data_IF_096917988662
#
_entry.id   IF_096917988662
#
_cell.length_a   1.000
_cell.length_b   1.000
_cell.length_c   1.000
_cell.angle_alpha   90.00
_cell.angle_beta   90.00
_cell.angle_gamma   90.00
#
_symmetry.space_group_name_H-M   'P 1'
#
loop_
_entity.id
_entity.type
_entity.pdbx_description
1 polymer ?
#
# COMPACT_ATOMS: atom_id res chain seq x y z
N UNK A 1 -38.22 -4.15 2.77
CA UNK A 1 -36.99 -3.95 3.29
C UNK A 1 -36.60 -3.53 1.63
N UNK A 2 -36.51 -3.05 0.96
CA UNK A 2 -35.97 -2.60 -0.14
C UNK A 2 -34.15 -2.68 -0.60
N UNK A 3 -33.86 -4.13 -0.34
CA UNK A 3 -32.43 -4.37 -0.49
C UNK A 3 -32.49 -4.08 -2.59
N UNK A 4 -31.12 -3.38 -2.14
CA UNK A 4 -30.48 -2.45 -3.09
C UNK A 4 -29.56 -3.48 -3.96
N UNK A 5 -29.65 -3.34 -4.96
CA UNK A 5 -28.34 -4.16 -5.95
C UNK A 5 -27.19 -4.23 -5.60
N UNK A 6 -26.56 -4.89 -5.33
CA UNK A 6 -24.96 -4.90 -4.94
C UNK A 6 -24.16 -5.40 -6.21
N UNK A 7 -23.17 -5.22 -6.24
CA UNK A 7 -21.71 -5.73 -7.41
C UNK A 7 -20.68 -5.73 -6.85
N UNK A 8 -20.02 -6.72 -6.70
CA UNK A 8 -18.84 -6.86 -5.63
C UNK A 8 -18.14 -8.22 -6.62
N UNK A 9 -16.48 -8.13 -5.76
CA UNK A 9 -15.88 -9.56 -6.09
C UNK A 9 -16.35 -10.28 -4.93
N UNK A 10 -16.32 -11.90 -4.98
CA UNK A 10 -17.15 -13.04 -4.09
C UNK A 10 -15.68 -12.70 -3.45
N UNK A 11 -15.84 -13.28 -2.19
CA UNK A 11 -15.48 -13.37 -0.90
C UNK A 11 -16.00 -14.13 0.18
N UNK A 12 -17.06 -14.68 0.23
CA UNK A 12 -18.13 -15.27 1.36
C UNK A 12 -18.42 -17.04 0.75
N UNK A 13 -18.29 -17.56 1.59
CA UNK A 13 -18.58 -19.40 1.23
C UNK A 13 -20.01 -19.33 0.36
N UNK A 14 -21.08 -18.80 1.37
CA UNK A 14 -22.28 -18.59 1.16
C UNK A 14 -22.57 -18.23 -0.86
N UNK A 15 -21.65 -16.77 -0.51
CA UNK A 15 -21.10 -16.80 -2.77
C UNK A 15 -21.08 -17.75 -3.71
N UNK A 16 -20.03 -18.78 -3.19
CA UNK A 16 -19.30 -19.20 -3.62
C UNK A 16 -20.28 -20.58 -3.85
N UNK A 17 -20.73 -21.12 -2.81
CA UNK A 17 -22.17 -21.84 -2.83
C UNK A 17 -22.97 -21.70 -4.15
N UNK A 18 -23.33 -20.31 -3.75
CA UNK A 18 -24.50 -20.01 -4.81
C UNK A 18 -24.04 -19.85 -6.26
N UNK A 19 -23.00 -19.49 -6.43
CA UNK A 19 -21.77 -19.18 -7.59
C UNK A 19 -21.93 -20.85 -8.62
N UNK A 20 -21.88 -21.60 -7.56
CA UNK A 20 -21.77 -23.07 -7.86
C UNK A 20 -23.44 -23.72 -8.67
N UNK A 21 -24.23 -23.39 -7.63
CA UNK A 21 -25.36 -23.79 -7.71
C UNK A 21 -25.91 -22.65 -9.23
N UNK A 22 -26.07 -21.66 -9.54
CA UNK A 22 -26.29 -20.50 -10.78
C UNK A 22 -25.27 -21.41 -12.07
N UNK A 23 -23.90 -21.73 -11.85
CA UNK A 23 -23.39 -22.57 -12.58
C UNK A 23 -23.86 -23.56 -13.09
N UNK A 24 -24.64 -24.62 -12.10
CA UNK A 24 -25.05 -25.48 -12.64
C UNK A 24 -26.26 -25.28 -13.43
N UNK A 25 -27.34 -24.73 -13.01
CA UNK A 25 -28.57 -24.06 -13.76
C UNK A 25 -28.34 -23.55 -14.90
N UNK A 26 -27.06 -22.59 -15.28
CA UNK A 26 -26.51 -22.12 -16.76
C UNK A 26 -25.91 -22.95 -17.43
N UNK A 27 -24.94 -24.28 -16.95
CA UNK A 27 -24.23 -24.82 -17.65
C UNK A 27 -24.30 -26.57 -17.52
N UNK A 28 -25.73 -26.34 -17.21
CA UNK A 28 -25.86 -28.04 -17.16
C UNK A 28 -27.91 -28.15 -17.47
N UNK A 29 -28.68 -27.73 -17.11
CA UNK A 29 -29.73 -27.31 -17.17
C UNK A 29 -30.12 -26.63 -18.16
N UNK A 30 -29.39 -25.09 -18.44
CA UNK A 30 -29.85 -24.23 -19.95
C UNK A 30 -29.40 -24.58 -20.41
N UNK A 31 -27.73 -24.88 -20.74
CA UNK A 31 -27.10 -24.77 -22.01
C UNK A 31 -25.78 -26.26 -21.62
N UNK A 32 -26.59 -27.07 -22.02
CA UNK A 32 -26.13 -28.86 -22.09
C UNK A 32 -24.60 -29.15 -22.12
N UNK A 33 -23.97 -27.89 -21.18
CA UNK A 33 -22.09 -28.55 -21.61
C UNK A 33 -21.75 -29.23 -20.53
N UNK A 34 -22.39 -29.67 -19.41
CA UNK A 34 -21.97 -30.87 -18.83
C UNK A 34 -22.66 -32.14 -18.13
N UNK A 35 -22.74 -32.88 -17.89
CA UNK A 35 -23.94 -33.92 -16.99
C UNK A 35 -24.43 -33.54 -15.99
N UNK A 36 -25.70 -34.33 -15.72
CA UNK A 36 -26.36 -33.74 -14.43
C UNK A 36 -25.87 -34.71 -13.45
N UNK A 37 -25.77 -33.79 -11.75
CA UNK A 37 -25.56 -34.90 -10.72
C UNK A 37 -26.08 -34.08 -9.85
N UNK A 38 -26.08 -34.91 -8.82
CA UNK A 38 -27.37 -35.27 -7.64
C UNK A 38 -27.13 -34.18 -6.82
N UNK A 39 -26.11 -33.47 -6.44
CA UNK A 39 -25.83 -32.38 -6.07
C UNK A 39 -26.23 -31.16 -6.29
N UNK A 40 -26.31 -30.70 -7.81
CA UNK A 40 -27.45 -30.04 -8.56
C UNK A 40 -25.91 -29.07 -8.23
N UNK A 41 -24.58 -28.41 -8.24
CA UNK A 41 -23.88 -27.81 -7.86
C UNK A 41 -22.49 -28.66 -9.27
N UNK A 42 -22.11 -27.21 -9.68
CA UNK A 42 -21.07 -27.42 -10.85
C UNK A 42 -19.70 -26.35 -10.34
N UNK A 43 -18.98 -26.99 -9.33
CA UNK A 43 -17.51 -26.28 -9.47
C UNK A 43 -16.53 -26.01 -10.79
N UNK A 44 -16.51 -24.81 -11.14
CA UNK A 44 -15.70 -24.36 -12.44
C UNK A 44 -14.06 -24.94 -12.12
N UNK A 45 -13.43 -25.69 -13.09
CA UNK A 45 -11.97 -26.74 -12.49
C UNK A 45 -11.05 -25.68 -12.53
N UNK A 46 -11.12 -24.53 -12.93
CA UNK A 46 -10.20 -22.95 -11.83
C UNK A 46 -10.70 -22.28 -10.74
N UNK A 47 -11.40 -23.08 -10.35
CA UNK A 47 -12.42 -22.16 -8.91
C UNK A 47 -11.18 -21.41 -8.11
N UNK A 48 -10.52 -22.40 -7.89
CA UNK A 48 -9.10 -21.77 -6.94
C UNK A 48 -8.65 -20.50 -7.21
N UNK A 49 -8.28 -19.96 -8.83
CA UNK A 49 -7.66 -19.31 -9.57
C UNK A 49 -8.72 -17.97 -9.85
N UNK A 50 -9.99 -18.23 -10.45
CA UNK A 50 -10.50 -17.48 -10.64
C UNK A 50 -10.82 -16.26 -9.42
N UNK A 51 -11.27 -14.99 -10.12
CA UNK A 51 -11.66 -14.10 -9.52
C UNK A 51 -13.50 -14.21 -9.18
N UNK A 52 -14.35 -13.77 -8.95
CA UNK A 52 -15.88 -13.75 -9.93
C UNK A 52 -16.70 -12.53 -9.10
N UNK A 53 -16.81 -11.52 -9.93
CA UNK A 53 -17.85 -10.77 -10.05
C UNK A 53 -19.31 -11.18 -9.97
N UNK A 54 -19.19 -10.35 -9.24
CA UNK A 54 -20.95 -11.15 -8.44
C UNK A 54 -21.98 -10.11 -8.55
N UNK A 55 -23.41 -10.33 -8.93
CA UNK A 55 -24.37 -8.96 -8.15
C UNK A 55 -25.23 -10.14 -7.27
N UNK A 56 -25.69 -9.01 -6.35
CA UNK A 56 -26.07 -9.49 -4.83
C UNK A 56 -27.73 -8.46 -5.31
N UNK A 57 -28.92 -9.24 -4.15
CA UNK A 57 -29.70 -8.72 -3.55
C UNK A 57 -29.81 -9.47 -1.74
N UNK A 58 -29.46 -8.81 -1.18
CA UNK A 58 -29.23 -9.43 0.02
C UNK A 58 -28.13 -10.62 0.21
N UNK A 59 -28.68 -11.28 0.69
CA UNK A 59 -28.07 -12.96 0.41
C UNK A 59 -28.59 -13.82 -0.55
N UNK A 60 -28.67 -13.24 -1.36
CA UNK A 60 -29.14 -13.99 -2.87
C UNK A 60 -28.31 -13.80 -4.17
N UNK A 61 -27.83 -14.41 -4.76
CA UNK A 61 -27.08 -14.26 -5.74
C UNK A 61 -27.91 -13.87 -7.29
N UNK A 62 -27.52 -13.04 -8.23
CA UNK A 62 -28.81 -12.95 -8.98
C UNK A 62 -27.47 -13.15 -10.40
N UNK A 63 -26.32 -13.12 -10.16
CA UNK A 63 -25.48 -13.07 -11.35
C UNK A 63 -24.16 -12.87 -10.92
N UNK A 64 -23.25 -13.79 -11.88
CA UNK A 64 -21.77 -13.76 -11.85
C UNK A 64 -21.54 -13.52 -13.06
N UNK A 65 -19.89 -13.80 -13.00
CA UNK A 65 -18.88 -13.78 -14.32
C UNK A 65 -17.47 -13.80 -13.67
N UNK A 66 -16.92 -15.15 -13.58
CA UNK A 66 -15.39 -15.23 -13.71
C UNK A 66 -14.07 -14.74 -14.16
N UNK A 67 -12.99 -14.64 -13.92
CA UNK A 67 -12.49 -13.71 -14.44
C UNK A 67 -10.87 -14.50 -14.04
N UNK A 68 -9.96 -14.90 -14.92
CA UNK A 68 -8.78 -15.96 -14.58
C UNK A 68 -7.90 -15.11 -15.77
N UNK A 69 -6.64 -14.84 -14.24
CA UNK A 69 -5.55 -14.12 -15.10
C UNK A 69 -4.14 -15.27 -15.32
N UNK A 70 -4.29 -16.13 -14.81
CA UNK A 70 -3.27 -17.22 -14.86
C UNK A 70 -3.69 -18.35 -16.71
N UNK A 71 -2.70 -18.58 -17.02
CA UNK A 71 -2.43 -19.61 -18.00
C UNK A 71 -2.28 -21.11 -17.45
N UNK A 72 -2.92 -22.08 -18.15
CA UNK A 72 -3.67 -22.18 -19.23
C UNK A 72 -5.08 -21.65 -19.01
N UNK A 73 -5.38 -20.77 -20.18
CA UNK A 73 -7.06 -20.60 -20.30
C UNK A 73 -7.55 -21.47 -20.48
N UNK A 74 -9.50 -21.28 -20.96
CA UNK A 74 -10.05 -22.14 -21.20
C UNK A 74 -9.93 -22.68 -22.89
N UNK A 75 -9.33 -21.47 -23.66
CA UNK A 75 -9.07 -21.37 -24.96
C UNK A 75 -7.74 -22.10 -25.08
N UNK A 76 -6.53 -22.27 -24.55
CA UNK A 76 -5.32 -23.15 -24.66
C UNK A 76 -5.54 -24.63 -24.77
N UNK A 77 -6.93 -24.70 -24.29
CA UNK A 77 -7.22 -26.18 -24.26
C UNK A 77 -7.94 -26.31 -25.70
N UNK A 78 -8.79 -25.45 -26.05
CA UNK A 78 -9.47 -25.61 -27.70
C UNK A 78 -8.82 -25.47 -28.88
N UNK A 79 -7.78 -24.46 -28.21
CA UNK A 79 -6.74 -24.00 -29.44
C UNK A 79 -5.20 -23.93 -30.12
N UNK A 80 -5.52 -24.75 -31.04
CA UNK A 80 -3.60 -25.19 -30.97
C UNK A 80 -2.95 -23.41 -31.22
N UNK A 81 -1.87 -23.18 -30.32
CA UNK A 81 -0.93 -22.33 -30.41
C UNK A 81 -2.46 -20.73 -30.34
N UNK A 82 -2.53 -20.50 -29.05
CA UNK A 82 -3.35 -19.32 -28.76
C UNK A 82 -2.63 -18.03 -29.32
N UNK A 83 -1.72 -17.69 -28.94
CA UNK A 83 -1.16 -16.82 -29.28
C UNK A 83 -0.93 -16.41 -30.73
N UNK A 84 -0.65 -17.16 -31.47
CA UNK A 84 -0.82 -17.16 -32.81
C UNK A 84 -2.08 -16.27 -33.18
N UNK A 85 -2.93 -15.97 -32.96
CA UNK A 85 -4.35 -15.51 -33.37
C UNK A 85 -3.98 -13.96 -32.47
N UNK A 86 -3.68 -13.55 -31.51
CA UNK A 86 -3.42 -12.40 -30.82
C UNK A 86 -1.91 -11.54 -31.13
N UNK A 87 -3.11 -9.98 -31.06
CA UNK A 87 -2.32 -8.77 -30.92
C UNK A 87 -0.70 -9.31 -30.05
N UNK A 88 0.28 -8.67 -30.23
CA UNK A 88 1.50 -8.38 -29.04
C UNK A 88 0.19 -8.35 -27.68
N UNK A 89 0.81 -8.80 -26.53
CA UNK A 89 0.10 -8.14 -25.27
C UNK A 89 1.81 -8.69 -24.05
N UNK A 90 1.20 -7.71 -23.16
CA UNK A 90 2.36 -8.03 -21.76
C UNK A 90 1.55 -9.18 -20.84
N UNK A 91 0.18 -9.04 -20.98
CA UNK A 91 -0.89 -8.98 -19.43
C UNK A 91 -2.00 -9.52 -20.62
N UNK A 92 -2.36 -10.54 -20.13
CA UNK A 92 -3.98 -11.15 -20.55
C UNK A 92 -4.86 -11.54 -19.29
N UNK A 93 -6.39 -11.71 -19.40
CA UNK A 93 -7.04 -12.30 -18.73
C UNK A 93 -8.01 -12.98 -19.69
N UNK A 94 -8.92 -13.76 -19.22
CA UNK A 94 -9.62 -14.74 -19.93
C UNK A 94 -11.17 -14.37 -19.02
N UNK A 95 -12.17 -13.86 -19.88
CA UNK A 95 -13.46 -13.63 -19.07
C UNK A 95 -14.73 -15.06 -19.28
N UNK A 96 -14.69 -15.80 -18.24
CA UNK A 96 -15.64 -16.58 -18.50
C UNK A 96 -17.14 -16.95 -17.81
N UNK A 97 -17.70 -17.58 -17.74
CA UNK A 97 -18.99 -18.13 -16.62
C UNK A 97 -20.39 -16.64 -16.66
N UNK A 98 -20.06 -15.96 -17.43
CA UNK A 98 -21.04 -15.23 -17.63
C UNK A 98 -22.84 -15.40 -17.09
N UNK A 99 -23.33 -15.72 -16.11
CA UNK A 99 -24.50 -16.29 -16.08
C UNK A 99 -25.32 -15.67 -14.97
N UNK A 100 -26.41 -15.52 -15.29
CA UNK A 100 -27.69 -14.33 -14.93
C UNK A 100 -28.88 -15.23 -14.34
N UNK A 101 -29.71 -15.02 -13.01
CA UNK A 101 -30.45 -16.21 -12.70
C UNK A 101 -31.95 -15.73 -13.87
N UNK A 102 -32.67 -16.87 -14.32
CA UNK A 102 -33.26 -16.84 -15.44
C UNK A 102 -34.47 -15.69 -15.35
N UNK A 103 -35.17 -15.68 -13.79
CA UNK A 103 -36.30 -14.60 -13.91
C UNK A 103 -36.00 -13.02 -13.93
N UNK A 104 -34.34 -12.93 -13.58
CA UNK A 104 -34.00 -11.50 -12.99
C UNK A 104 -33.09 -11.25 -14.39
N UNK A 105 -33.12 -11.90 -15.44
CA UNK A 105 -31.54 -11.44 -17.10
C UNK A 105 -32.81 -10.00 -17.01
N UNK A 106 -31.80 -9.16 -16.72
CA UNK A 106 -31.97 -7.73 -17.67
C UNK A 106 -30.82 -6.90 -17.61
N UNK A 107 -30.92 -5.49 -18.54
CA UNK A 107 -29.52 -5.34 -19.19
C UNK A 107 -29.05 -4.49 -17.86
N UNK A 108 -29.76 -4.27 -16.94
CA UNK A 108 -29.07 -3.61 -15.64
C UNK A 108 -27.94 -4.72 -14.99
N UNK A 109 -28.55 -5.85 -14.68
CA UNK A 109 -27.79 -6.43 -14.08
C UNK A 109 -26.25 -7.02 -14.99
N UNK A 110 -26.20 -7.43 -16.31
CA UNK A 110 -25.42 -6.88 -17.35
C UNK A 110 -24.49 -5.91 -17.41
N UNK A 111 -25.00 -4.37 -17.38
CA UNK A 111 -24.22 -4.07 -17.12
C UNK A 111 -23.53 -3.43 -15.72
N UNK A 112 -24.17 -3.71 -15.08
CA UNK A 112 -23.56 -3.77 -13.76
C UNK A 112 -22.17 -4.59 -13.70
N UNK A 113 -22.20 -5.88 -13.94
CA UNK A 113 -21.21 -6.44 -13.83
C UNK A 113 -20.18 -6.26 -15.21
N UNK A 114 -20.16 -5.77 -16.24
CA UNK A 114 -19.55 -5.16 -17.14
C UNK A 114 -18.94 -4.08 -16.66
N UNK A 115 -19.45 -3.33 -15.96
CA UNK A 115 -18.46 -2.13 -15.12
C UNK A 115 -17.52 -2.46 -14.38
N UNK A 116 -18.11 -3.64 -13.30
CA UNK A 116 -17.28 -4.14 -12.28
C UNK A 116 -15.90 -4.59 -13.11
N UNK A 117 -16.66 -5.01 -13.82
CA UNK A 117 -15.33 -6.32 -14.51
C UNK A 117 -14.23 -5.23 -15.10
N UNK A 118 -14.93 -4.06 -15.83
CA UNK A 118 -13.66 -3.17 -16.31
C UNK A 118 -13.11 -2.08 -15.79
N UNK A 119 -13.29 -1.95 -14.31
CA UNK A 119 -12.66 -1.49 -13.51
C UNK A 119 -11.51 -2.93 -12.78
N UNK A 120 -12.43 -3.74 -12.51
CA UNK A 120 -11.45 -4.81 -12.17
C UNK A 120 -9.87 -4.88 -13.53
N UNK A 121 -10.38 -5.18 -14.30
CA UNK A 121 -9.26 -4.72 -15.58
C UNK A 121 -8.37 -3.67 -16.04
N UNK A 122 -9.07 -2.84 -15.84
CA UNK A 122 -7.92 -1.73 -15.24
C UNK A 122 -7.32 -1.53 -14.10
N UNK A 123 -7.51 -1.89 -13.02
CA UNK A 123 -6.84 -1.79 -11.69
C UNK A 123 -5.37 -3.11 -11.62
N UNK A 124 -5.73 -4.29 -12.84
CA UNK A 124 -5.08 -5.15 -13.08
C UNK A 124 -4.16 -4.89 -14.15
N UNK A 125 -4.08 -3.69 -15.03
CA UNK A 125 -3.30 -3.62 -15.64
C UNK A 125 -3.51 -4.38 -17.11
N UNK A 126 -4.52 -5.11 -17.21
CA UNK A 126 -4.13 -6.33 -18.53
C UNK A 126 -4.45 -5.58 -19.57
N UNK A 127 -3.95 -5.96 -20.87
CA UNK A 127 -3.74 -5.48 -22.28
C UNK A 127 -4.95 -6.61 -23.05
N UNK A 128 -4.76 -7.17 -22.82
CA UNK A 128 -5.71 -7.90 -23.83
C UNK A 128 -7.11 -8.99 -22.55
N UNK A 129 -8.44 -8.82 -23.29
CA UNK A 129 -8.96 -9.46 -22.40
C UNK A 129 -10.15 -10.88 -23.48
N UNK A 130 -9.71 -11.86 -23.35
CA UNK A 130 -10.27 -13.22 -23.58
C UNK A 130 -11.52 -13.45 -23.58
N UNK A 131 -12.67 -14.36 -24.23
CA UNK A 131 -13.21 -14.59 -24.18
C UNK A 131 -14.10 -15.79 -25.30
N UNK A 132 -14.91 -16.93 -24.78
CA UNK A 132 -15.70 -17.63 -25.95
C UNK A 132 -16.94 -17.33 -25.86
N UNK A 133 -17.31 -16.70 -26.69
CA UNK A 133 -18.91 -15.99 -26.97
C UNK A 133 -19.54 -16.91 -27.52
N UNK A 134 -20.87 -17.11 -26.89
CA UNK A 134 -21.98 -17.75 -27.56
C UNK A 134 -22.65 -17.35 -29.22
N UNK A 135 -22.33 -18.05 -29.89
CA UNK A 135 -22.55 -18.15 -30.94
C UNK A 135 -24.12 -16.93 -31.80
N UNK A 136 -24.75 -17.46 -30.77
CA UNK A 136 -26.20 -16.75 -30.75
C UNK A 136 -26.06 -15.56 -30.04
N UNK A 137 -25.07 -15.12 -29.60
CA UNK A 137 -24.90 -13.40 -28.52
C UNK A 137 -23.96 -13.00 -29.42
N UNK A 138 -22.88 -13.23 -30.72
CA UNK A 138 -21.73 -12.87 -31.08
C UNK A 138 -22.09 -11.42 -31.35
N UNK A 139 -23.45 -10.58 -31.78
CA UNK A 139 -23.68 -9.31 -31.98
C UNK A 139 -23.23 -8.26 -30.97
N UNK A 140 -23.92 -9.20 -29.84
CA UNK A 140 -23.59 -8.05 -28.28
C UNK A 140 -22.29 -7.91 -27.93
N UNK A 141 -21.21 -9.09 -27.92
CA UNK A 141 -20.08 -9.12 -27.72
C UNK A 141 -18.95 -7.57 -28.88
N UNK A 142 -19.89 -8.10 -29.84
CA UNK A 142 -18.94 -7.45 -31.11
C UNK A 142 -19.55 -5.30 -30.77
N UNK A 143 -21.00 -5.31 -30.23
CA UNK A 143 -21.10 -4.13 -29.71
C UNK A 143 -20.25 -3.37 -28.40
N UNK A 144 -19.79 -4.65 -27.86
CA UNK A 144 -18.93 -4.25 -26.62
C UNK A 144 -17.64 -3.93 -27.15
N UNK A 145 -16.70 -4.54 -28.26
CA UNK A 145 -15.86 -4.17 -28.79
C UNK A 145 -14.62 -5.66 -29.26
N UNK A 146 -15.37 -6.66 -28.45
CA UNK A 146 -14.98 -7.72 -28.96
C UNK A 146 -14.28 -8.33 -30.78
N UNK A 147 -13.32 -8.57 -30.50
CA UNK A 147 -13.05 -9.34 -32.42
C UNK A 147 -12.52 -10.77 -32.31
N UNK A 148 -13.28 -11.20 -33.19
CA UNK A 148 -13.42 -12.82 -33.60
C UNK A 148 -11.90 -13.19 -34.11
N UNK A 149 -11.71 -13.74 -33.71
CA UNK A 149 -10.56 -14.80 -33.90
C UNK A 149 -10.36 -16.39 -34.25
N UNK A 150 -9.35 -17.25 -35.07
CA UNK A 150 -9.90 -18.46 -34.96
C UNK A 150 -11.04 -19.33 -35.53
N UNK A 151 -11.36 -20.66 -34.94
CA UNK A 151 -12.32 -21.34 -35.36
C UNK A 151 -13.30 -21.43 -34.27
N UNK A 152 -14.70 -21.61 -34.67
CA UNK A 152 -15.84 -22.10 -33.55
C UNK A 152 -15.14 -22.71 -32.63
N UNK A 153 -15.44 -22.93 -31.39
CA UNK A 153 -15.27 -24.17 -30.53
C UNK A 153 -16.21 -24.60 -29.78
N UNK A 154 -16.51 -25.73 -29.24
CA UNK A 154 -17.35 -26.61 -28.65
C UNK A 154 -18.25 -27.54 -28.85
N UNK A 155 -19.33 -27.64 -28.64
CA UNK A 155 -20.27 -29.09 -29.12
C UNK A 155 -21.02 -28.43 -30.46
N UNK A 156 -22.00 -29.85 -31.23
CA UNK A 156 -23.19 -29.17 -31.97
C UNK A 156 -24.50 -28.52 -31.38
N UNK A 157 -24.29 -28.50 -30.16
CA UNK A 157 -25.43 -27.75 -29.29
C UNK A 157 -25.18 -26.52 -28.44
N UNK A 158 -23.70 -26.32 -28.64
CA UNK A 158 -23.29 -25.38 -27.91
C UNK A 158 -22.07 -25.38 -28.26
N UNK A 159 -21.91 -24.19 -29.18
CA UNK A 159 -20.85 -23.63 -30.17
C UNK A 159 -20.42 -22.25 -29.91
N UNK A 160 -19.30 -22.12 -29.44
CA UNK A 160 -18.87 -20.27 -29.11
C UNK A 160 -17.42 -20.33 -29.85
N UNK A 161 -17.55 -18.54 -30.04
CA UNK A 161 -16.64 -17.90 -31.26
C UNK A 161 -15.66 -17.62 -30.29
N UNK A 162 -14.56 -18.12 -30.36
CA UNK A 162 -13.17 -17.10 -29.80
C UNK A 162 -12.91 -15.48 -29.85
N UNK A 163 -12.95 -15.04 -29.20
CA UNK A 163 -13.20 -13.58 -29.30
C UNK A 163 -12.01 -12.32 -28.20
N UNK A 164 -11.01 -11.66 -28.64
CA UNK A 164 -10.35 -10.85 -27.71
C UNK A 164 -10.92 -9.13 -27.94
N UNK A 165 -10.54 -8.64 -26.67
CA UNK A 165 -10.84 -7.18 -27.11
C UNK A 165 -9.47 -6.47 -26.12
N UNK A 166 -8.99 -5.82 -27.24
CA UNK A 166 -7.49 -4.69 -26.17
C UNK A 166 -8.21 -3.72 -25.43
N UNK A 167 -7.37 -3.60 -24.28
CA UNK A 167 -7.84 -2.91 -23.05
C UNK A 167 -8.01 -1.15 -23.93
N UNK A 168 -7.09 -0.63 -24.78
CA UNK A 168 -6.71 0.70 -25.32
C UNK A 168 -8.15 0.41 -26.25
N UNK A 169 -8.25 -0.08 -26.94
CA UNK A 169 -9.61 -0.07 -27.67
C UNK A 169 -11.27 -0.17 -26.14
N UNK A 170 -11.17 -0.38 -25.66
CA UNK A 170 -12.05 -0.51 -24.35
C UNK A 170 -11.80 0.67 -23.56
N UNK A 171 -10.75 1.47 -23.60
CA UNK A 171 -10.70 2.58 -22.83
C UNK A 171 -11.51 3.61 -23.81
N UNK A 172 -11.40 3.98 -25.26
CA UNK A 172 -12.31 4.48 -26.13
C UNK A 172 -13.41 4.53 -26.51
N UNK A 173 -13.93 3.38 -26.09
CA UNK A 173 -15.17 2.70 -26.27
C UNK A 173 -16.03 3.10 -25.12
N UNK A 174 -15.46 3.18 -24.13
CA UNK A 174 -16.29 3.68 -22.77
C UNK A 174 -16.27 4.86 -22.79
N UNK A 175 -15.52 5.87 -23.13
CA UNK A 175 -15.62 6.93 -22.87
C UNK A 175 -16.92 7.51 -24.20
N UNK A 176 -17.29 6.98 -25.04
CA UNK A 176 -18.47 7.02 -25.97
C UNK A 176 -19.17 6.11 -26.01
N UNK A 177 -19.20 5.22 -24.88
CA UNK A 177 -20.54 4.63 -24.44
C UNK A 177 -21.49 4.64 -24.16
N UNK A 178 -22.37 5.74 -24.63
CA UNK A 178 -23.80 5.87 -23.88
C UNK A 178 -24.57 4.77 -22.93
N UNK A 179 -24.11 3.62 -23.33
CA UNK A 179 -24.60 2.24 -22.74
C UNK A 179 -23.64 2.17 -21.30
N UNK A 180 -22.46 2.80 -21.19
CA UNK A 180 -21.77 2.88 -19.82
C UNK A 180 -21.47 4.05 -19.03
N UNK A 181 -21.98 5.02 -20.00
CA UNK A 181 -21.96 6.61 -19.24
C UNK A 181 -23.14 6.85 -18.17
N UNK A 182 -24.27 6.07 -18.15
CA UNK A 182 -25.49 6.20 -17.37
C UNK A 182 -25.42 5.41 -15.78
N UNK A 183 -24.20 4.83 -15.09
CA UNK A 183 -23.90 4.09 -14.00
C UNK A 183 -23.89 5.20 -12.97
N UNK A 184 -24.42 5.29 -11.91
CA UNK A 184 -24.52 5.76 -10.80
C UNK A 184 -22.66 5.95 -10.31
N UNK A 185 -22.62 7.33 -9.88
CA UNK A 185 -21.37 7.51 -9.48
C UNK A 185 -20.79 6.89 -7.87
N UNK A 186 -22.02 6.18 -7.45
CA UNK A 186 -21.50 5.37 -6.14
C UNK A 186 -21.06 3.59 -6.28
N UNK A 187 -20.50 3.52 -7.29
CA UNK A 187 -20.24 2.00 -7.39
C UNK A 187 -18.64 1.74 -6.85
N UNK A 188 -18.67 1.72 -5.33
CA UNK A 188 -17.37 1.36 -4.76
C UNK A 188 -17.14 -0.24 -5.27
N UNK A 189 -16.43 -0.97 -5.98
CA UNK A 189 -15.67 -1.87 -5.71
C UNK A 189 -14.83 -1.87 -3.94
N UNK A 190 -15.44 -2.67 -3.11
CA UNK A 190 -15.11 -3.01 -2.25
C UNK A 190 -14.17 -4.30 -2.59
N UNK A 191 -12.64 -3.59 -2.63
CA UNK A 191 -11.40 -4.63 -3.03
C UNK A 191 -11.78 -6.14 -1.62
N UNK A 192 -11.68 -6.88 -1.60
CA UNK A 192 -11.70 -7.44 -0.52
C UNK A 192 -10.44 -7.67 -0.27
N UNK A 193 -9.12 -6.85 -0.67
CA UNK A 193 -8.09 -7.01 0.07
C UNK A 193 -7.44 -6.84 1.13
N UNK A 194 -7.43 -7.75 2.15
CA UNK A 194 -7.08 -7.65 2.96
C UNK A 194 -6.78 -6.34 3.99
N UNK A 195 -7.50 -5.29 4.84
CA UNK A 195 -7.18 -4.31 5.16
C UNK A 195 -5.95 -4.56 6.01
N UNK A 196 -5.13 -3.86 5.51
CA UNK A 196 -3.87 -4.25 6.56
C UNK A 196 -3.71 -3.32 7.49
N UNK A 197 -3.49 -3.57 8.96
CA UNK A 197 -3.74 -2.84 9.67
C UNK A 197 -2.45 -2.95 11.02
N UNK A 198 -1.39 -2.89 10.30
CA UNK A 198 -0.22 -3.20 10.68
C UNK A 198 0.43 -2.03 10.99
N UNK A 199 0.99 -1.68 11.98
CA UNK A 199 1.92 -0.40 12.36
C UNK A 199 2.88 0.20 11.33
N UNK A 200 3.35 -0.65 10.61
CA UNK A 200 4.27 -1.13 9.23
C UNK A 200 4.83 -2.43 9.05
N UNK A 201 4.99 -2.20 7.71
CA UNK A 201 4.70 -1.38 6.49
C UNK A 201 3.12 -1.41 6.51
N UNK A 202 3.11 -0.01 6.32
CA UNK A 202 1.39 0.09 5.60
C UNK A 202 1.09 -0.13 4.41
N UNK A 203 -0.33 0.01 4.22
CA UNK A 203 -1.18 -0.12 2.90
C UNK A 203 -0.03 0.89 2.28
N UNK A 204 -0.11 0.99 0.47
CA UNK A 204 0.78 2.23 0.23
C UNK A 204 -0.42 2.42 -1.19
N UNK A 205 -0.47 3.50 -1.50
CA UNK A 205 -1.65 4.66 -2.48
C UNK A 205 -1.33 4.27 -4.20
N UNK A 206 -1.91 4.22 -4.82
CA UNK A 206 -1.85 3.95 -6.49
C UNK A 206 -0.43 5.00 -6.64
N UNK A 207 -0.94 6.26 -6.51
CA UNK A 207 0.19 7.31 -6.65
C UNK A 207 1.73 7.39 -6.16
N UNK A 208 2.17 6.69 -5.57
CA UNK A 208 3.30 6.37 -4.38
C UNK A 208 4.16 5.08 -5.20
N UNK A 209 2.75 3.83 -5.34
CA UNK A 209 3.31 2.94 -6.42
C UNK A 209 3.30 3.38 -7.80
N UNK A 210 2.82 4.11 -8.34
CA UNK A 210 3.51 4.47 -9.80
C UNK A 210 4.77 4.96 -9.72
N UNK A 211 4.75 6.16 -8.63
CA UNK A 211 6.73 7.06 -8.63
C UNK A 211 7.27 5.70 -8.39
N UNK A 212 7.23 4.85 -7.55
CA UNK A 212 8.28 3.93 -7.48
C UNK A 212 8.60 2.88 -8.13
N UNK A 213 7.63 2.81 -9.28
CA UNK A 213 7.50 1.76 -11.00
C UNK A 213 8.18 2.88 -11.90
N UNK A 214 8.74 4.23 -11.84
CA UNK A 214 9.37 4.97 -12.96
C UNK A 214 11.32 4.38 -13.02
N UNK A 215 11.78 4.64 -14.25
CA UNK A 215 12.74 4.08 -14.20
C UNK A 215 13.57 4.53 -13.33
N UNK A 216 14.71 4.08 -13.03
CA UNK A 216 15.67 4.77 -11.94
C UNK A 216 16.19 5.82 -12.82
N UNK A 217 17.07 6.86 -11.75
CA UNK A 217 17.71 8.01 -12.50
C UNK A 217 18.88 8.26 -11.45
N UNK A 218 19.67 8.90 -11.95
CA UNK A 218 21.44 8.99 -11.37
C UNK A 218 20.75 9.92 -10.05
N UNK A 219 21.49 9.59 -8.99
CA UNK A 219 21.45 10.55 -7.72
C UNK A 219 22.34 11.43 -7.64
N UNK A 220 23.22 11.94 -8.68
CA UNK A 220 23.99 12.68 -9.24
C UNK A 220 23.36 13.63 -10.66
N UNK A 221 21.99 13.18 -10.91
CA UNK A 221 21.54 14.70 -11.90
C UNK A 221 20.97 15.59 -11.47
N UNK A 222 21.37 16.39 -11.59
CA UNK A 222 20.92 17.96 -10.88
C UNK A 222 19.34 17.77 -10.88
N UNK A 223 18.61 17.13 -11.87
CA UNK A 223 16.52 17.03 -11.81
C UNK A 223 16.89 16.55 -10.51
N UNK A 224 17.59 15.27 -9.96
CA UNK A 224 17.37 14.72 -9.03
C UNK A 224 17.58 15.24 -7.49
N UNK A 225 18.92 15.89 -7.64
CA UNK A 225 19.03 16.60 -6.62
C UNK A 225 18.02 17.44 -6.46
N UNK A 226 17.63 18.48 -7.35
CA UNK A 226 16.60 19.40 -6.68
C UNK A 226 15.06 18.53 -6.30
N UNK A 227 14.65 17.37 -6.24
CA UNK A 227 13.60 16.91 -6.27
C UNK A 227 14.03 16.33 -4.74
N UNK A 228 15.35 15.82 -4.56
CA UNK A 228 15.49 15.14 -3.29
C UNK A 228 15.45 16.55 -2.55
N UNK A 229 16.13 17.86 -2.45
CA UNK A 229 15.55 18.82 -1.66
C UNK A 229 14.12 19.19 -1.30
N UNK A 230 13.51 19.26 -2.05
CA UNK A 230 12.15 19.51 -2.18
C UNK A 230 11.77 18.42 -1.22
N UNK A 231 11.97 17.16 -1.30
CA UNK A 231 11.38 16.65 -0.02
C UNK A 231 12.31 16.34 1.18
N UNK A 232 13.08 16.89 1.37
CA UNK A 232 13.74 17.38 2.42
C UNK A 232 13.15 18.30 2.68
N UNK A 233 12.94 19.52 2.44
CA UNK A 233 12.10 20.70 2.88
C UNK A 233 10.19 20.61 3.14
N UNK A 234 9.87 19.63 2.20
CA UNK A 234 8.70 19.20 2.96
C UNK A 234 8.33 18.86 4.21
N UNK A 235 9.27 17.59 4.11
CA UNK A 235 9.93 16.70 5.49
C UNK A 235 10.21 17.87 6.56
N UNK A 236 10.85 18.98 6.49
CA UNK A 236 11.04 19.52 7.90
C UNK A 236 9.82 21.12 8.01
N UNK A 237 9.19 21.12 7.13
CA UNK A 237 8.07 22.20 7.09
C UNK A 237 6.77 20.71 7.79
N UNK A 238 6.58 19.68 7.89
CA UNK A 238 5.83 19.13 8.03
C UNK A 238 6.02 18.82 9.70
N UNK A 239 6.95 19.06 10.28
CA UNK A 239 7.27 18.62 11.82
C UNK A 239 8.10 19.96 12.48
N UNK A 240 8.12 21.41 11.41
CA UNK A 240 8.64 22.15 11.98
C UNK A 240 9.76 22.09 12.56
N UNK A 241 10.94 21.44 11.70
CA UNK A 241 12.36 21.43 11.94
C UNK A 241 13.37 21.97 10.96
N UNK A 242 14.35 22.66 11.23
CA UNK A 242 15.08 23.17 10.66
C UNK A 242 15.89 22.39 9.61
N UNK A 243 16.32 21.28 9.91
CA UNK A 243 17.27 20.49 9.03
C UNK A 243 16.66 18.75 9.08
N UNK A 244 16.58 17.59 8.20
CA UNK A 244 16.65 16.55 7.76
C UNK A 244 17.76 16.11 7.46
N UNK A 245 18.69 14.75 7.81
CA UNK A 245 19.32 14.01 6.46
C UNK A 245 18.24 12.64 6.65
N UNK A 246 18.25 12.07 5.49
CA UNK A 246 17.62 11.26 4.82
C UNK A 246 18.98 9.40 4.25
N UNK A 247 18.77 8.84 5.34
CA UNK A 247 19.49 7.73 5.41
C UNK A 247 19.10 6.61 4.73
N UNK A 248 19.47 5.53 3.82
CA UNK A 248 18.92 3.96 2.85
C UNK A 248 19.09 3.66 4.21
N UNK A 249 17.63 2.94 4.93
CA UNK A 249 17.77 2.04 5.85
C UNK A 249 16.16 2.43 6.68
N UNK A 250 16.83 0.98 7.77
CA UNK A 250 15.36 1.43 8.73
C UNK A 250 15.20 2.55 9.79
N UNK A 251 13.72 2.71 10.12
CA UNK A 251 14.03 3.35 11.29
C UNK A 251 15.04 2.86 12.55
N UNK A 252 15.41 1.72 12.51
CA UNK A 252 16.61 1.26 13.47
C UNK A 252 17.93 2.18 12.83
N UNK A 253 18.30 2.36 11.88
CA UNK A 253 19.50 2.81 11.13
C UNK A 253 18.99 4.79 12.12
N UNK A 254 18.32 5.00 11.87
CA UNK A 254 18.24 6.43 12.27
C UNK A 254 18.20 6.43 13.63
N UNK A 255 17.58 5.47 14.53
CA UNK A 255 18.06 5.62 16.39
C UNK A 255 19.69 5.22 15.96
N UNK A 256 20.60 4.36 15.60
CA UNK A 256 21.52 4.30 15.63
C UNK A 256 22.74 5.17 15.17
N UNK A 257 21.96 6.25 14.42
CA UNK A 257 22.59 7.44 14.30
C UNK A 257 22.28 8.66 14.64
N UNK A 258 21.25 8.52 15.66
CA UNK A 258 21.01 8.93 16.82
C UNK A 258 22.29 9.15 17.70
N UNK A 259 21.83 7.72 18.12
CA UNK A 259 23.08 7.19 19.35
C UNK A 259 24.43 7.59 19.05
N UNK A 260 24.98 7.54 17.66
CA UNK A 260 26.05 7.69 17.08
C UNK A 260 26.35 9.52 17.42
N UNK A 261 25.48 10.13 17.25
CA UNK A 261 25.52 11.61 17.31
C UNK A 261 25.85 11.86 19.25
N UNK A 262 25.22 11.47 19.47
CA UNK A 262 24.87 11.47 21.02
C UNK A 262 26.27 11.00 21.46
N UNK A 263 26.60 10.25 21.01
CA UNK A 263 28.39 9.54 21.67
C UNK A 263 29.31 10.52 21.29
N UNK A 264 29.52 11.77 20.29
CA UNK A 264 29.82 12.40 20.74
C UNK A 264 30.11 13.71 21.34
N UNK A 265 28.76 13.75 22.15
CA UNK A 265 28.55 14.67 23.20
C UNK A 265 29.52 14.43 24.49
N UNK A 266 29.57 15.56 25.16
CA UNK A 266 29.96 14.81 26.71
C UNK A 266 29.00 15.18 27.63
N UNK A 267 28.88 14.23 28.54
CA UNK A 267 27.56 14.16 29.31
C UNK A 267 27.07 12.77 29.67
N UNK A 268 26.33 12.81 31.03
CA UNK A 268 25.24 11.82 30.81
C UNK A 268 24.13 11.81 30.24
N UNK A 269 23.64 10.81 29.82
CA UNK A 269 21.87 11.35 29.26
C UNK A 269 20.97 10.42 29.80
N UNK A 270 19.50 10.33 29.77
CA UNK A 270 18.29 10.21 30.51
C UNK A 270 17.68 9.04 29.45
N UNK A 271 17.28 7.82 29.39
CA UNK A 271 16.83 6.99 28.35
C UNK A 271 15.41 6.58 29.51
N UNK A 272 13.74 7.08 28.58
CA UNK A 272 12.98 6.98 29.05
C UNK A 272 11.95 5.46 28.45
N UNK A 273 11.90 4.98 29.43
CA UNK A 273 11.25 3.20 28.27
C UNK A 273 10.17 2.82 28.73
N UNK A 274 9.43 2.70 28.49
CA UNK A 274 7.84 2.18 28.52
C UNK A 274 7.10 0.98 27.63
N UNK A 275 7.92 0.63 26.81
CA UNK A 275 7.88 -0.23 25.99
C UNK A 275 8.92 -1.12 24.90
N UNK A 276 8.88 -1.72 24.47
CA UNK A 276 9.95 -2.36 23.14
C UNK A 276 10.73 -1.58 22.50
N UNK A 277 9.81 -0.36 22.10
CA UNK A 277 10.94 0.67 21.38
C UNK A 277 11.45 1.25 22.26
N UNK A 278 11.35 1.48 23.47
CA UNK A 278 11.73 2.08 24.49
C UNK A 278 13.04 1.21 25.01
N UNK A 279 13.25 0.12 25.40
CA UNK A 279 13.76 -0.81 25.34
C UNK A 279 14.89 -1.05 24.14
N UNK A 280 14.67 -0.90 22.81
CA UNK A 280 15.69 -0.68 21.76
C UNK A 280 16.56 0.38 21.96
N UNK A 281 15.85 1.59 22.38
CA UNK A 281 16.72 3.09 22.59
C UNK A 281 17.77 2.45 23.77
N UNK A 282 17.51 1.81 25.02
CA UNK A 282 18.36 1.34 25.79
C UNK A 282 19.73 0.77 25.04
N UNK A 283 18.83 -0.38 23.86
CA UNK A 283 20.28 -1.35 23.46
C UNK A 283 20.66 -0.32 22.23
N UNK A 284 20.27 0.36 21.55
CA UNK A 284 20.95 1.21 20.66
C UNK A 284 22.03 2.31 21.65
N UNK A 285 21.89 2.80 22.64
CA UNK A 285 22.58 3.61 23.70
C UNK A 285 23.86 2.73 24.07
N UNK A 286 23.56 1.34 24.91
CA UNK A 286 25.04 0.45 24.88
C UNK A 286 25.70 0.14 23.98
N UNK A 287 25.41 -0.50 22.58
CA UNK A 287 26.04 -0.41 21.57
C UNK A 287 26.98 0.77 21.01
N UNK A 288 26.86 2.02 21.28
CA UNK A 288 27.63 2.88 21.50
C UNK A 288 28.43 3.26 22.26
N UNK A 289 28.12 2.93 23.57
CA UNK A 289 28.86 2.82 24.94
C UNK A 289 28.17 4.36 25.93
N UNK A 290 27.26 4.85 25.22
CA UNK A 290 26.83 6.16 25.88
C UNK A 290 26.61 5.66 27.75
N UNK A 291 26.67 6.53 28.07
CA UNK A 291 26.52 6.47 29.93
C UNK A 291 25.39 8.07 29.83
N UNK A 292 23.79 6.50 30.88
CA UNK A 292 23.01 7.54 31.10
C UNK A 292 22.24 6.30 31.76
N UNK A 293 21.58 7.37 32.64
CA UNK A 293 20.04 7.01 33.68
C UNK A 293 19.12 6.47 33.30
N UNK A 294 18.15 5.36 33.77
CA UNK A 294 17.44 5.12 32.90
C UNK A 294 15.84 4.97 33.69
N UNK A 295 15.02 5.85 33.00
CA UNK A 295 13.75 5.66 33.83
C UNK A 295 13.07 4.87 33.05
N UNK A 296 12.75 3.52 33.44
CA UNK A 296 12.19 2.49 32.74
C UNK A 296 10.46 1.83 33.85
N UNK A 297 9.65 1.96 32.98
CA UNK A 297 8.01 1.71 33.27
C UNK A 297 7.56 0.38 33.36
N UNK A 298 6.57 0.00 33.72
CA UNK A 298 6.06 -1.53 33.17
C UNK A 298 5.32 -1.28 31.61
N UNK A 299 5.56 -2.00 30.95
CA UNK A 299 5.00 -1.48 29.17
C UNK A 299 3.56 -0.72 29.61
N UNK A 300 3.44 0.02 28.90
CA UNK A 300 1.41 0.58 28.81
C UNK A 300 1.88 1.67 29.97
N UNK A 301 2.62 1.90 31.18
CA UNK A 301 2.27 2.91 31.55
C UNK A 301 2.62 4.14 31.06
N UNK A 302 2.01 5.36 31.32
CA UNK A 302 2.74 6.78 31.08
C UNK A 302 3.68 7.43 32.24
N UNK A 303 4.87 8.32 31.46
CA UNK A 303 5.72 8.65 32.32
C UNK A 303 4.93 9.80 33.47
N UNK A 304 5.34 9.99 34.34
CA UNK A 304 5.10 10.77 35.56
C UNK A 304 6.04 12.10 35.19
N UNK A 305 5.74 13.32 35.08
CA UNK A 305 6.73 13.97 34.26
C UNK A 305 7.53 14.92 35.45
N UNK A 306 6.85 14.71 37.09
CA UNK A 306 7.56 15.06 38.61
C UNK A 306 8.59 14.08 38.47
N UNK A 307 8.43 12.94 37.86
CA UNK A 307 9.22 11.93 38.24
C UNK A 307 10.30 11.66 37.16
N UNK A 308 10.39 12.67 36.22
CA UNK A 308 11.28 13.14 35.18
C UNK A 308 12.06 14.26 35.75
N UNK A 309 11.13 15.72 36.37
CA UNK A 309 11.95 16.58 36.10
C UNK A 309 12.73 16.69 37.83
N UNK A 310 12.17 15.78 38.77
CA UNK A 310 12.95 15.14 39.99
C UNK A 310 14.09 14.32 39.44
N UNK A 311 14.12 13.73 38.22
CA UNK A 311 15.85 13.08 37.97
C UNK A 311 16.70 13.88 37.44
N UNK A 312 15.90 15.03 36.81
CA UNK A 312 16.77 15.77 36.02
C UNK A 312 17.54 16.53 37.05
N UNK A 313 16.76 17.32 38.13
CA UNK A 313 17.02 18.05 39.15
C UNK A 313 17.90 17.70 40.23
N UNK A 314 18.21 16.01 40.44
CA UNK A 314 19.23 15.08 41.43
C UNK A 314 20.49 15.36 40.37
N UNK A 315 20.08 15.25 39.22
CA UNK A 315 21.66 14.61 38.25
C UNK A 315 22.11 15.85 37.29
N UNK A 316 22.48 16.75 37.65
CA UNK A 316 22.85 17.77 37.30
C UNK A 316 23.53 17.66 35.49
N UNK A 317 24.20 16.43 35.69
CA UNK A 317 25.36 15.65 34.99
C UNK A 317 24.33 15.13 33.78
N UNK A 318 23.21 15.00 33.88
CA UNK A 318 22.49 14.71 32.64
C UNK A 318 22.36 15.92 31.69
N UNK A 319 22.61 15.89 30.39
CA UNK A 319 22.44 16.84 29.52
C UNK A 319 21.44 16.63 28.35
N UNK A 320 21.05 15.28 27.78
CA UNK A 320 20.26 14.78 27.37
C UNK A 320 19.53 14.01 27.72
N UNK A 321 17.98 14.05 26.83
CA UNK A 321 16.72 12.62 27.50
C UNK A 321 16.35 11.94 25.81
N UNK A 322 16.35 10.65 25.76
CA UNK A 322 15.95 10.13 24.57
C UNK A 322 14.72 9.13 25.21
N UNK A 323 13.65 9.34 23.98
CA UNK A 323 12.41 8.78 24.02
C UNK A 323 11.76 8.51 23.44
N UNK A 324 10.51 7.53 22.63
CA UNK A 324 10.33 7.20 22.12
C UNK A 324 8.51 7.83 22.14
N UNK A 325 8.32 8.59 21.13
CA UNK A 325 7.04 9.62 21.15
C UNK A 325 5.57 8.46 21.14
N UNK A 326 5.60 7.87 20.23
CA UNK A 326 4.38 7.06 20.32
C UNK A 326 5.16 5.33 20.33
N UNK A 327 4.92 5.21 21.54
CA UNK A 327 4.99 3.23 21.86
C UNK A 327 4.11 2.68 21.02
N UNK A 328 4.60 1.94 19.88
CA UNK A 328 3.78 1.03 19.39
C UNK A 328 3.11 0.02 20.01
N UNK A 329 4.14 -0.67 20.75
CA UNK A 329 4.21 -2.13 21.06
C UNK A 329 2.87 -2.13 22.50
N UNK A 330 2.51 -0.49 22.54
CA UNK A 330 1.71 -0.82 23.83
C UNK A 330 0.53 0.50 23.61
N UNK A 331 0.78 1.30 22.52
CA UNK A 331 0.04 2.19 22.02
C UNK A 331 -0.19 3.20 23.17
N UNK A 332 0.75 3.79 23.67
CA UNK A 332 1.02 4.45 24.40
C UNK A 332 1.54 5.90 23.40
N UNK A 333 1.24 7.17 23.39
CA UNK A 333 1.42 8.29 23.47
C UNK A 333 2.10 8.58 24.18
N UNK A 334 3.13 9.23 24.54
CA UNK A 334 3.56 10.17 25.24
C UNK A 334 3.63 11.79 25.49
N UNK A 335 3.49 12.13 26.38
CA UNK A 335 3.77 13.86 26.18
C UNK A 335 4.51 14.55 26.31
N UNK A 336 4.51 14.64 24.72
CA UNK A 336 5.72 15.21 24.21
C UNK A 336 6.04 16.38 24.58
N UNK A 337 4.99 17.53 25.04
CA UNK A 337 4.37 19.15 25.18
C UNK A 337 5.28 18.66 26.81
N UNK A 338 4.72 18.11 27.28
CA UNK A 338 5.62 18.36 29.05
C UNK A 338 6.75 18.17 28.99
N UNK A 339 7.16 16.61 28.44
CA UNK A 339 8.54 16.54 28.12
C UNK A 339 9.64 17.97 28.03
N UNK A 340 8.98 18.29 26.29
CA UNK A 340 9.84 19.48 26.05
C UNK A 340 9.88 20.83 26.91
N UNK A 341 8.74 20.99 27.58
CA UNK A 341 8.44 22.22 28.99
C UNK A 341 9.70 21.98 29.97
N UNK A 342 9.69 20.99 30.55
CA UNK A 342 11.19 20.06 31.15
C UNK A 342 12.57 20.27 30.42
N UNK A 343 12.32 19.81 29.41
CA UNK A 343 14.09 19.84 29.18
C UNK A 343 14.30 21.57 28.68
N UNK A 344 13.25 22.24 28.27
CA UNK A 344 14.02 23.35 27.99
C UNK A 344 14.34 24.45 29.32
N UNK A 345 13.23 23.90 30.70
CA UNK A 345 13.25 24.93 32.15
C UNK A 345 14.61 23.53 32.65
N UNK A 346 15.29 22.91 31.81
CA UNK A 346 16.31 22.21 32.79
C UNK A 346 17.65 22.35 31.77
N UNK A 347 17.55 23.14 30.93
CA UNK A 347 18.40 23.02 29.71
C UNK A 347 19.10 21.91 29.15
N UNK A 348 18.38 20.86 29.05
CA UNK A 348 18.59 19.56 28.84
C UNK A 348 17.90 19.25 27.22
N UNK A 349 18.92 18.57 26.45
CA UNK A 349 18.51 18.52 25.18
C UNK A 349 17.64 17.11 25.30
N UNK A 350 16.89 17.42 24.05
CA UNK A 350 15.38 15.82 24.07
C UNK A 350 15.71 15.27 22.99
N UNK A 351 16.00 14.00 22.66
CA UNK A 351 15.83 13.72 21.35
C UNK A 351 14.32 12.48 21.51
N UNK A 352 13.94 12.29 20.29
CA UNK A 352 12.92 11.64 19.97
C UNK A 352 12.85 10.46 19.02
N UNK A 353 12.48 9.13 19.42
CA UNK A 353 11.92 8.50 18.22
C UNK A 353 10.67 8.50 17.77
N UNK A 354 10.65 9.10 16.26
CA UNK A 354 9.20 9.65 15.78
C UNK A 354 8.77 8.90 14.60
N UNK A 355 9.40 7.08 14.75
CA UNK A 355 9.12 6.56 13.61
C UNK A 355 7.95 6.09 13.29
N UNK A 356 6.52 5.95 14.96
CA UNK A 356 5.47 5.96 14.37
C UNK A 356 4.83 6.93 14.34
N UNK A 357 5.03 7.59 15.01
CA UNK A 357 4.18 9.35 15.19
C UNK A 357 4.66 10.35 14.24
N UNK A 358 5.48 10.47 13.24
CA UNK A 358 5.68 11.48 11.93
C UNK A 358 4.20 11.22 11.20
N UNK A 359 3.74 11.96 10.64
CA UNK A 359 2.65 11.27 9.47
C UNK A 359 1.24 10.78 10.30
N UNK A 360 1.08 10.77 11.65
CA UNK A 360 0.29 9.70 12.05
C UNK A 360 -0.70 10.66 13.67
N UNK A 361 0.43 12.01 14.13
CA UNK A 361 -0.43 12.57 14.85
C UNK A 361 0.70 13.74 14.45
N UNK A 362 -0.04 15.17 15.26
CA UNK A 362 0.73 16.61 14.73
C UNK A 362 1.81 16.67 15.79
N UNK A 363 3.28 16.95 14.87
CA UNK A 363 4.51 16.76 15.44
C UNK A 363 4.94 18.11 15.09
N UNK A 364 5.77 19.06 16.24
CA UNK A 364 6.87 19.77 16.23
C UNK A 364 8.04 19.89 17.17
N UNK A 365 9.01 19.85 16.02
CA UNK A 365 9.91 19.29 16.58
C UNK A 365 10.84 20.38 16.42
N UNK A 366 10.81 21.69 16.28
CA UNK A 366 11.41 22.86 16.51
C UNK A 366 12.32 23.08 17.86
N UNK A 367 12.19 22.51 18.82
CA UNK A 367 12.79 22.71 20.15
C UNK A 367 13.70 20.96 20.31
N UNK A 368 13.81 20.20 19.52
CA UNK A 368 14.20 18.88 19.56
C UNK A 368 15.24 18.88 19.17
N UNK A 369 16.56 18.13 19.85
CA UNK A 369 17.40 18.28 19.39
C UNK A 369 17.73 17.33 18.11
N UNK A 370 17.30 16.10 18.19
CA UNK A 370 17.67 14.90 17.11
C UNK A 370 16.37 13.76 17.18
N UNK A 371 15.65 13.96 16.56
CA UNK A 371 14.75 13.05 15.74
C UNK A 371 14.66 11.87 14.86
N UNK A 372 14.34 10.98 15.50
CA UNK A 372 14.20 9.42 14.24
C UNK A 372 12.82 9.59 13.47
N UNK A 373 12.91 9.21 12.31
CA UNK A 373 11.73 9.14 11.71
C UNK A 373 11.99 7.95 10.08
N UNK A 374 10.63 7.61 9.74
CA UNK A 374 11.03 6.65 8.27
C UNK A 374 9.88 6.66 7.35
N UNK A 375 10.36 6.00 6.81
CA UNK A 375 9.32 6.68 5.25
C UNK A 375 7.84 5.63 4.86
N UNK A 376 8.07 4.30 5.65
CA UNK A 376 7.56 3.04 5.68
C UNK A 376 6.06 3.04 6.39
N UNK A 377 5.67 3.61 7.19
CA UNK A 377 4.76 3.69 8.15
C UNK A 377 3.85 4.82 7.98
N UNK A 378 3.46 6.14 9.35
CA UNK A 378 2.48 6.97 9.13
C UNK A 378 2.65 7.67 7.35
N UNK A 379 4.04 8.39 6.94
CA UNK A 379 3.65 8.65 5.71
C UNK A 379 3.35 7.59 4.67
N UNK A 380 2.68 6.62 4.98
CA UNK A 380 2.07 5.84 3.87
C UNK A 380 3.19 5.75 2.52
N UNK A 381 4.50 5.62 2.58
CA UNK A 381 5.49 5.70 1.49
C UNK A 381 5.98 4.17 1.94
N UNK A 382 6.96 3.57 0.70
CA UNK A 382 7.25 2.39 0.58
C UNK A 382 8.39 2.20 2.14
N UNK A 383 9.02 1.40 2.69
CA UNK A 383 9.69 1.23 3.37
C UNK A 383 11.58 1.02 2.79
N UNK A 384 12.48 1.67 3.46
CA UNK A 384 13.75 1.57 2.66
C UNK A 384 14.29 3.53 3.32
N UNK A 385 14.03 4.58 3.47
CA UNK A 385 14.40 5.73 3.81
C UNK A 385 14.04 6.08 5.03
N UNK A 386 15.04 6.33 5.89
CA UNK A 386 14.96 6.26 7.13
C UNK A 386 15.35 8.41 7.43
N UNK A 387 15.22 8.75 8.62
CA UNK A 387 15.45 10.56 8.67
C UNK A 387 15.59 10.43 9.67
N UNK A 388 16.80 11.67 9.78
CA UNK A 388 16.86 12.31 11.36
C UNK A 388 16.95 13.96 11.18
N UNK A 389 15.82 14.24 11.98
CA UNK A 389 15.43 15.98 11.92
C UNK A 389 16.30 15.91 13.33
N UNK A 390 16.81 17.76 12.80
CA UNK A 390 17.65 18.23 13.87
C UNK A 390 18.07 19.85 13.19
N UNK A 391 17.54 20.39 14.41
CA UNK A 391 17.79 22.06 14.79
C UNK A 391 18.58 22.55 15.23
N UNK A 392 20.36 22.07 15.08
CA UNK A 392 21.44 22.94 15.40
C UNK A 392 22.52 22.75 14.67
N UNK A 393 23.52 23.19 14.21
CA UNK A 393 25.07 22.74 13.22
C UNK A 393 25.46 21.53 13.77
N UNK A 394 25.77 20.91 12.83
CA UNK A 394 26.10 19.45 12.86
C UNK A 394 27.80 19.33 11.74
N UNK A 395 28.56 19.01 12.50
CA UNK A 395 29.84 18.56 11.71
C UNK A 395 30.42 17.73 11.92
N UNK A 396 31.07 17.02 10.75
CA UNK A 396 31.34 15.62 10.44
C UNK A 396 32.63 15.36 11.31
N UNK A 397 32.63 14.18 11.44
CA UNK A 397 33.48 13.73 12.63
C UNK A 397 33.47 12.11 12.02
N UNK A 398 34.57 12.19 11.11
CA UNK A 398 35.36 11.07 10.42
C UNK A 398 35.50 10.26 11.40
N UNK A 399 36.45 10.42 12.04
CA UNK A 399 37.62 9.67 12.90
C UNK A 399 36.50 8.86 14.44
N UNK A 400 35.47 9.16 14.74
CA UNK A 400 34.48 8.95 15.86
C UNK A 400 33.52 8.06 15.85
N UNK A 401 33.03 8.36 14.35
CA UNK A 401 32.02 7.27 13.99
C UNK A 401 31.74 6.73 13.06
N UNK A 402 31.23 5.52 12.44
CA UNK A 402 31.32 5.25 10.91
C UNK A 402 30.83 6.17 9.89
N UNK A 403 30.77 6.07 8.67
CA UNK A 403 30.68 7.00 7.89
C UNK A 403 29.04 7.24 7.84
N UNK A 404 28.44 6.37 7.48
CA UNK A 404 26.75 6.04 7.47
C UNK A 404 25.72 6.62 8.34
N UNK A 405 26.42 6.54 9.86
CA UNK A 405 26.10 7.60 10.85
C UNK A 405 26.07 8.73 11.06
N UNK A 406 27.60 9.59 10.45
CA UNK A 406 28.10 10.66 10.32
C UNK A 406 27.14 11.71 9.82
N UNK A 407 25.73 12.13 10.42
CA UNK A 407 24.94 13.34 9.97
C UNK A 407 25.47 14.41 9.45
N UNK A 408 26.92 14.90 10.18
CA UNK A 408 27.90 15.79 9.34
C UNK A 408 28.27 15.97 8.16
N UNK A 409 28.56 14.68 7.49
CA UNK A 409 28.75 14.42 6.45
C UNK A 409 27.84 13.92 5.52
N UNK A 410 26.32 13.65 5.74
CA UNK A 410 25.41 13.40 5.22
C UNK A 410 25.30 15.38 4.82
N UNK A 411 25.11 16.15 5.78
CA UNK A 411 25.38 17.64 5.85
C UNK A 411 26.01 18.13 4.77
N UNK A 412 27.01 18.33 4.82
CA UNK A 412 28.41 18.24 4.04
C UNK A 412 28.24 18.46 2.36
N UNK A 413 27.41 17.09 2.29
CA UNK A 413 27.50 16.23 0.90
C UNK A 413 26.00 16.63 0.65
N UNK A 414 24.92 18.10 0.75
CA UNK A 414 23.78 18.14 0.42
C UNK A 414 23.03 17.06 0.73
N UNK A 415 23.03 16.25 2.01
CA UNK A 415 22.57 15.21 1.94
C UNK A 415 22.53 14.00 0.90
N UNK A 416 23.20 13.89 0.29
CA UNK A 416 23.67 12.65 -1.27
C UNK A 416 25.26 12.71 -0.80
N UNK A 417 25.56 11.49 0.31
CA UNK A 417 27.17 11.25 0.22
C UNK A 417 27.09 10.39 -0.46
N UNK A 418 26.17 9.19 -0.22
CA UNK A 418 26.09 7.96 -1.09
C UNK A 418 25.18 7.88 -2.41
N UNK A 419 25.29 6.48 -2.60
CA UNK A 419 24.16 6.28 -3.82
C UNK A 419 22.69 6.03 -2.90
N UNK A 420 21.89 6.49 -3.04
CA UNK A 420 20.37 6.76 -2.64
C UNK A 420 19.36 6.32 -4.23
N UNK A 421 18.46 5.45 -3.96
CA UNK A 421 17.53 4.61 -5.09
C UNK A 421 16.14 5.96 -4.77
N UNK A 422 16.19 6.43 -6.16
CA UNK A 422 15.48 7.27 -6.84
C UNK A 422 13.83 7.39 -6.51
N UNK A 423 13.68 5.51 -7.05
CA UNK A 423 12.61 5.51 -6.88
C UNK A 423 11.32 5.42 -5.35
N UNK A 424 12.74 5.17 -4.41
CA UNK A 424 12.43 5.32 -3.28
C UNK A 424 11.85 6.76 -2.45
N UNK A 425 12.79 7.81 -3.24
CA UNK A 425 12.61 8.98 -3.08
C UNK A 425 11.40 9.97 -4.21
N UNK A 426 11.38 9.45 -4.99
CA UNK A 426 10.15 9.72 -5.60
C UNK A 426 8.42 9.10 -5.14
N UNK A 427 8.86 7.88 -5.11
CA UNK A 427 7.99 7.20 -3.67
C UNK A 427 7.36 8.16 -2.96
N UNK A 428 8.26 8.55 -1.84
CA UNK A 428 8.45 9.80 -0.83
C UNK A 428 7.44 10.90 -1.19
N UNK A 429 8.28 11.61 -2.19
CA UNK A 429 7.60 12.76 -2.74
C UNK A 429 6.16 12.63 -3.00
N UNK A 430 5.80 11.42 -3.55
CA UNK A 430 4.30 11.23 -4.18
C UNK A 430 3.55 11.18 -2.56
N UNK A 431 4.02 10.36 -1.80
CA UNK A 431 2.97 10.42 -0.20
C UNK A 431 2.90 11.99 0.29
N UNK A 432 4.23 12.34 0.22
CA UNK A 432 4.20 13.44 0.96
C UNK A 432 2.93 14.48 0.30
N UNK A 433 2.57 14.49 -0.67
CA UNK A 433 1.69 15.23 -1.52
C UNK A 433 0.68 15.25 -1.43
N UNK A 434 -0.02 13.42 -1.01
CA UNK A 434 -1.12 13.34 -0.34
C UNK A 434 -1.34 13.95 0.62
N UNK A 435 -0.41 14.19 1.92
CA UNK A 435 -0.48 14.82 3.00
C UNK A 435 -0.77 16.38 2.77
N UNK A 436 -0.33 17.10 1.72
CA UNK A 436 -0.97 18.54 1.62
C UNK A 436 -2.09 18.46 0.96
N UNK A 437 -2.72 17.62 0.63
CA UNK A 437 -4.12 17.89 0.03
C UNK A 437 -5.06 17.54 1.03
N UNK A 438 -5.10 16.93 2.22
CA UNK A 438 -6.09 16.61 3.56
C UNK A 438 -6.01 17.84 4.93
#
# INVERSE_FOLDING_TARGET
MNTKLEFKIASEDWEFEQINELNYRTFVEEIPQHERNEDRSLLDKFHSENSYIICTKGKKLLGMMAVRDKRPFSLDQKLEDLDSYLPEYNSACEFRLLSIEKDVRNLRIVQGLLVVLAKFADEKEYDIALISANVKRLRFYKQLGFKPFGTEVGTEDARYQPMYLTLQSSRVFRQNSKLLSRLPDNFSLKNNEPVNLLPGPVSVGAEVKNAMNESPVSHRSEDFVKDFQLVKEQLCEMVDSKHVEILMGSGSLANDAVAAQLSLEKGKGLILSNGEFGERLIDHANRVGLNFELIKLAWGESFDPKRVENTLAQNPGIKWIWVVHSETSTGVLNDLKTLKEICVNRETRMCLDCVSSIGTVPLDLSDIHLASGVSGKGLASYPGLSFVFYNHEILSCSDQIPRYLDLGFYAQSEGIPFTVSSNLVYALSAALKVFDKE
#
